data_IF_445557493446
#
_entry.id   IF_445557493446
#
_cell.length_a   1.000
_cell.length_b   1.000
_cell.length_c   1.000
_cell.angle_alpha   90.00
_cell.angle_beta   90.00
_cell.angle_gamma   90.00
#
_symmetry.space_group_name_H-M   'P 1'
#
loop_
_entity.id
_entity.type
_entity.pdbx_description
1 polymer ?
#
# COMPACT_ATOMS: atom_id res chain seq x y z
N UNK A 1 -34.32 34.11 24.11
CA UNK A 1 -34.21 32.63 23.10
C UNK A 1 -33.06 32.20 24.12
N UNK A 2 -33.26 31.25 25.24
CA UNK A 2 -32.34 30.58 25.82
C UNK A 2 -31.37 29.51 24.95
N UNK A 3 -30.39 30.01 24.11
CA UNK A 3 -29.68 29.46 23.64
C UNK A 3 -29.14 28.12 24.01
N UNK A 4 -30.16 26.96 23.82
CA UNK A 4 -30.00 25.34 24.86
C UNK A 4 -28.38 25.10 24.37
N UNK A 5 -27.78 25.24 25.31
CA UNK A 5 -26.42 24.19 25.16
C UNK A 5 -26.07 23.24 25.32
N UNK A 6 -27.14 22.56 24.15
CA UNK A 6 -25.98 21.20 24.45
C UNK A 6 -24.87 20.34 24.51
N UNK A 7 -24.99 19.52 25.47
CA UNK A 7 -23.48 18.76 25.45
C UNK A 7 -22.80 18.48 24.69
N UNK A 8 -21.80 19.00 24.22
CA UNK A 8 -20.73 18.22 23.44
C UNK A 8 -20.56 16.58 23.30
N UNK A 9 -20.49 15.94 22.81
CA UNK A 9 -20.54 14.42 22.94
C UNK A 9 -19.46 14.04 23.31
N UNK A 10 -19.36 12.94 24.55
CA UNK A 10 -18.22 12.30 25.00
C UNK A 10 -16.94 11.74 24.40
N UNK A 11 -15.94 11.54 24.29
CA UNK A 11 -15.56 10.42 23.10
C UNK A 11 -14.75 11.23 21.77
N UNK A 12 -13.49 11.21 21.60
CA UNK A 12 -12.67 11.44 20.57
C UNK A 12 -13.73 11.54 18.95
N UNK A 13 -14.04 10.25 18.52
CA UNK A 13 -14.89 9.96 17.80
C UNK A 13 -16.70 10.20 17.45
N UNK A 14 -16.79 10.31 18.65
CA UNK A 14 -18.34 10.20 18.65
C UNK A 14 -19.19 11.72 18.26
N UNK A 15 -19.90 11.83 17.34
CA UNK A 15 -20.69 13.29 17.21
C UNK A 15 -22.26 12.79 16.97
N UNK A 16 -22.84 14.10 16.94
CA UNK A 16 -24.18 14.38 16.43
C UNK A 16 -24.67 13.94 15.02
N UNK A 17 -25.37 13.58 14.47
CA UNK A 17 -25.89 13.44 13.33
C UNK A 17 -26.71 14.49 12.74
N UNK A 18 -26.81 15.30 11.49
CA UNK A 18 -27.73 16.30 10.94
C UNK A 18 -29.23 15.30 11.09
N UNK A 19 -29.71 15.80 11.37
CA UNK A 19 -31.41 14.79 10.89
C UNK A 19 -32.00 15.64 9.98
N UNK A 20 -31.90 17.01 10.19
CA UNK A 20 -32.91 17.84 9.06
C UNK A 20 -32.09 19.47 9.15
N UNK A 21 -32.55 19.84 7.89
CA UNK A 21 -32.20 21.65 8.07
C UNK A 21 -33.06 22.05 7.80
N UNK A 22 -33.89 23.00 8.31
CA UNK A 22 -35.00 23.81 7.89
C UNK A 22 -34.45 25.27 8.32
N UNK A 23 -34.04 25.88 6.96
CA UNK A 23 -33.28 27.07 6.82
C UNK A 23 -31.95 27.23 7.38
N UNK A 24 -31.94 27.98 8.44
CA UNK A 24 -30.31 28.08 8.94
C UNK A 24 -30.48 27.40 10.02
N UNK A 25 -31.71 26.36 10.51
CA UNK A 25 -31.21 25.90 11.86
C UNK A 25 -31.50 24.67 12.00
N UNK A 26 -30.37 23.83 12.13
CA UNK A 26 -29.51 22.73 11.58
C UNK A 26 -30.87 21.90 13.28
N UNK A 27 -31.36 20.61 12.90
CA UNK A 27 -31.71 19.75 13.77
C UNK A 27 -30.98 18.35 13.96
N UNK A 28 -30.16 18.28 15.30
CA UNK A 28 -29.27 17.27 15.96
C UNK A 28 -29.95 16.37 16.51
N UNK A 29 -29.36 14.79 16.00
CA UNK A 29 -29.65 13.45 16.70
C UNK A 29 -28.94 13.49 18.10
N UNK A 30 -28.81 12.00 18.45
CA UNK A 30 -28.37 11.47 19.66
C UNK A 30 -26.90 11.88 19.43
N UNK A 31 -26.27 11.79 20.28
CA UNK A 31 -24.16 10.91 19.63
C UNK A 31 -24.23 9.88 20.01
N UNK A 32 -23.57 9.72 18.78
CA UNK A 32 -23.49 8.26 18.02
C UNK A 32 -22.33 8.29 17.26
N UNK A 33 -22.10 7.34 16.65
CA UNK A 33 -21.45 7.21 15.28
C UNK A 33 -21.66 8.30 14.08
N UNK A 34 -20.92 8.64 13.46
CA UNK A 34 -21.26 9.49 12.11
C UNK A 34 -20.87 8.29 11.04
N UNK A 35 -22.25 8.67 10.25
CA UNK A 35 -21.93 7.81 8.65
C UNK A 35 -20.68 7.81 7.84
N UNK A 36 -20.61 6.84 7.26
CA UNK A 36 -20.24 6.20 6.16
C UNK A 36 -19.63 7.52 5.59
N UNK A 37 -18.16 7.89 5.43
CA UNK A 37 -17.56 9.45 4.31
C UNK A 37 -18.01 10.89 5.26
N UNK A 38 -18.45 10.65 6.80
CA UNK A 38 -18.64 11.66 7.48
C UNK A 38 -17.50 11.74 8.78
N UNK A 39 -17.33 12.92 9.29
CA UNK A 39 -16.41 12.52 10.34
C UNK A 39 -16.78 13.86 11.24
N UNK A 40 -16.33 13.81 12.30
CA UNK A 40 -16.92 14.80 13.55
C UNK A 40 -15.60 16.41 13.74
N UNK A 41 -16.77 17.55 13.20
CA UNK A 41 -15.58 18.48 13.57
C UNK A 41 -15.92 19.10 15.10
N UNK A 42 -15.20 20.10 15.30
CA UNK A 42 -14.61 20.75 16.37
C UNK A 42 -15.76 20.97 17.28
N UNK A 43 -17.34 20.87 17.16
CA UNK A 43 -18.36 20.93 17.71
C UNK A 43 -19.12 19.77 17.78
N UNK A 44 -18.17 18.08 17.68
CA UNK A 44 -18.79 16.80 17.52
C UNK A 44 -19.79 16.81 16.78
N UNK A 45 -19.90 17.23 15.57
CA UNK A 45 -21.32 17.99 14.45
C UNK A 45 -20.32 16.58 13.37
N UNK A 46 -21.76 15.59 13.35
CA UNK A 46 -20.81 14.71 11.82
C UNK A 46 -21.03 15.67 10.85
N UNK A 47 -19.88 16.04 9.98
CA UNK A 47 -20.43 16.65 8.37
C UNK A 47 -19.57 15.66 7.45
N UNK A 48 -19.68 16.08 6.32
CA UNK A 48 -18.96 15.07 5.19
C UNK A 48 -17.58 15.60 4.80
N UNK A 49 -17.02 14.64 4.40
CA UNK A 49 -15.94 15.25 4.18
C UNK A 49 -15.46 15.47 2.61
N UNK A 50 -15.26 16.84 2.12
CA UNK A 50 -15.00 17.05 1.03
C UNK A 50 -14.10 16.95 0.46
N UNK A 51 -13.00 16.94 1.44
CA UNK A 51 -11.25 17.08 0.96
C UNK A 51 -10.91 15.93 -0.16
N UNK A 52 -10.02 16.08 -0.47
CA UNK A 52 -9.52 15.14 -1.75
C UNK A 52 -8.48 14.22 -0.85
N UNK A 53 -7.64 13.11 -1.17
CA UNK A 53 -5.94 12.33 -0.91
C UNK A 53 -5.10 13.39 -0.72
N UNK A 54 -4.68 13.52 -0.19
CA UNK A 54 -2.87 14.39 -0.19
C UNK A 54 -1.85 13.71 -1.10
N UNK A 55 -0.96 13.45 -1.51
CA UNK A 55 -0.13 12.94 -2.36
C UNK A 55 0.59 12.08 -1.36
N UNK A 56 0.79 12.15 0.34
CA UNK A 56 1.59 11.21 0.56
C UNK A 56 -0.04 9.82 0.54
N UNK A 57 -1.34 10.09 0.78
CA UNK A 57 -1.99 9.59 0.72
C UNK A 57 -2.38 8.90 -0.47
N UNK A 58 -1.94 9.08 -2.07
CA UNK A 58 -1.70 8.48 -3.13
C UNK A 58 0.08 7.52 -3.05
N UNK A 59 0.56 7.97 -2.59
CA UNK A 59 1.63 7.16 -2.54
C UNK A 59 1.42 5.78 -1.63
N UNK A 60 0.57 5.72 -0.18
CA UNK A 60 0.19 4.93 0.41
C UNK A 60 -0.55 4.04 -0.41
N UNK A 61 -1.87 4.42 -0.84
CA UNK A 61 -2.51 3.31 -1.74
C UNK A 61 -1.74 2.91 -2.74
N UNK A 62 -0.51 3.60 -3.62
CA UNK A 62 0.23 2.88 -4.42
C UNK A 62 0.99 1.62 -3.98
N UNK A 63 1.24 2.26 -2.31
CA UNK A 63 2.50 0.93 -1.88
C UNK A 63 1.38 -0.49 -1.78
N UNK A 64 0.50 0.06 -1.28
CA UNK A 64 -0.64 -0.95 -0.89
C UNK A 64 -1.38 -1.95 -2.44
N UNK A 65 -1.14 -1.05 -3.19
CA UNK A 65 -1.22 -1.30 -4.93
C UNK A 65 -0.15 -2.15 -5.16
N UNK A 66 0.91 -1.97 -4.49
CA UNK A 66 2.21 -2.62 -5.13
C UNK A 66 2.51 -4.07 -4.75
N UNK A 67 2.42 -4.15 -3.50
CA UNK A 67 2.02 -5.28 -2.79
C UNK A 67 2.28 -6.12 -3.19
N UNK A 68 0.71 -6.65 -3.69
CA UNK A 68 0.09 -7.79 -4.24
C UNK A 68 0.62 -8.00 -5.76
N UNK A 69 1.33 -7.34 -6.28
CA UNK A 69 1.98 -7.37 -7.56
C UNK A 69 3.04 -7.69 -7.24
N UNK A 70 4.15 -7.25 -6.46
CA UNK A 70 5.65 -7.74 -5.96
C UNK A 70 5.29 -9.45 -5.34
N UNK A 71 4.96 -9.74 -4.56
CA UNK A 71 4.05 -11.11 -4.37
C UNK A 71 3.68 -11.82 -5.59
N UNK A 72 3.04 -11.48 -6.02
CA UNK A 72 2.85 -12.17 -7.18
C UNK A 72 4.19 -12.61 -8.27
N UNK A 73 4.60 -11.63 -8.96
CA UNK A 73 5.96 -11.93 -9.55
C UNK A 73 6.73 -12.62 -8.68
N UNK A 74 7.25 -12.53 -7.52
CA UNK A 74 7.56 -13.57 -6.57
C UNK A 74 7.66 -14.68 -7.29
N UNK A 75 6.27 -15.21 -6.39
CA UNK A 75 5.98 -16.04 -6.42
C UNK A 75 5.55 -17.07 -8.02
N UNK A 76 5.71 -15.68 -9.16
CA UNK A 76 5.42 -16.69 -10.29
C UNK A 76 7.40 -17.21 -10.52
N UNK A 77 8.15 -16.32 -10.37
CA UNK A 77 9.43 -16.83 -10.63
C UNK A 77 9.99 -17.98 -9.74
N UNK A 78 9.52 -18.32 -8.51
CA UNK A 78 9.73 -19.32 -7.67
C UNK A 78 9.14 -20.12 -8.38
N UNK A 79 7.79 -20.53 -9.07
CA UNK A 79 7.40 -21.82 -9.48
C UNK A 79 7.50 -22.15 -11.03
N UNK A 80 7.84 -20.86 -11.94
CA UNK A 80 7.65 -21.29 -13.47
C UNK A 80 9.20 -21.76 -13.63
N UNK A 81 9.75 -21.51 -13.03
CA UNK A 81 11.16 -22.69 -13.59
C UNK A 81 11.92 -22.13 -14.52
N UNK A 82 13.06 -22.83 -15.26
CA UNK A 82 13.75 -21.72 -16.14
C UNK A 82 13.44 -21.58 -17.73
N UNK A 83 12.24 -21.73 -17.81
CA UNK A 83 11.44 -21.47 -18.79
C UNK A 83 10.70 -20.35 -19.39
N UNK A 84 11.61 -19.54 -19.92
CA UNK A 84 11.35 -17.86 -19.52
C UNK A 84 10.06 -17.07 -20.19
N UNK A 85 9.73 -17.75 -21.32
CA UNK A 85 8.85 -17.34 -22.17
C UNK A 85 7.39 -17.42 -21.50
N UNK A 86 6.84 -18.07 -20.90
CA UNK A 86 5.57 -18.28 -20.41
C UNK A 86 5.93 -17.59 -19.00
N UNK A 87 6.38 -17.40 -17.90
CA UNK A 87 7.10 -16.63 -16.90
C UNK A 87 6.37 -14.82 -17.40
N UNK A 88 7.07 -14.58 -18.84
CA UNK A 88 6.91 -13.53 -18.71
C UNK A 88 5.58 -12.87 -19.08
N UNK A 89 4.58 -13.75 -19.99
CA UNK A 89 3.09 -13.90 -20.09
C UNK A 89 2.16 -13.83 -18.74
N UNK A 90 2.77 -14.70 -17.95
CA UNK A 90 2.11 -14.38 -16.72
C UNK A 90 2.75 -13.18 -15.24
N UNK A 91 3.58 -12.72 -16.00
CA UNK A 91 3.92 -11.40 -14.94
C UNK A 91 2.91 -10.19 -15.54
N UNK A 92 3.20 -10.10 -17.02
CA UNK A 92 2.39 -8.84 -17.77
C UNK A 92 0.88 -9.09 -17.44
N UNK A 93 0.36 -10.18 -17.35
CA UNK A 93 -1.45 -10.75 -16.65
C UNK A 93 -1.26 -10.50 -15.10
N UNK A 94 -0.43 -10.83 -14.67
CA UNK A 94 -0.23 -10.23 -12.76
C UNK A 94 -0.49 -8.78 -13.11
N UNK A 95 0.27 -8.02 -13.89
CA UNK A 95 0.23 -6.44 -13.69
C UNK A 95 -1.48 -6.26 -14.44
N UNK A 96 -1.61 -6.69 -15.51
CA UNK A 96 -3.21 -6.16 -15.95
C UNK A 96 -4.11 -6.39 -14.95
N UNK A 97 -3.87 -7.70 -14.58
CA UNK A 97 -4.86 -7.73 -13.00
C UNK A 97 -5.02 -7.15 -11.91
N UNK A 98 -3.68 -6.78 -11.41
CA UNK A 98 -3.67 -6.12 -10.59
C UNK A 98 -4.48 -4.06 -11.08
N UNK A 99 -3.70 -4.12 -11.83
CA UNK A 99 -4.23 -2.61 -13.02
C UNK A 99 -5.67 -2.38 -12.89
N UNK A 100 -6.51 -3.33 -13.62
CA UNK A 100 -7.68 -3.86 -13.76
C UNK A 100 -8.74 -3.32 -12.07
N UNK A 101 -7.89 -4.16 -11.62
CA UNK A 101 -8.54 -4.28 -10.05
C UNK A 101 -8.52 -3.22 -9.55
N UNK A 102 -6.83 -2.07 -9.57
CA UNK A 102 -7.00 -0.94 -8.80
C UNK A 102 -7.93 0.47 -9.80
N UNK A 103 -7.96 0.05 -11.04
CA UNK A 103 -8.99 1.34 -11.77
C UNK A 103 -10.23 0.99 -11.68
N UNK A 104 -10.78 -0.16 -11.00
CA UNK A 104 -12.39 -1.05 -10.55
C UNK A 104 -12.77 -0.36 -9.36
N UNK A 105 -11.39 -0.46 -8.27
CA UNK A 105 -11.52 -0.40 -7.06
C UNK A 105 -11.75 1.44 -7.32
N UNK A 106 -11.04 2.50 -8.29
CA UNK A 106 -11.15 3.78 -7.76
C UNK A 106 -13.06 4.03 -8.57
N UNK A 107 -12.79 3.83 -9.67
CA UNK A 107 -14.19 3.79 -10.03
C UNK A 107 -15.58 3.16 -9.38
N UNK A 108 -15.36 2.65 -8.74
CA UNK A 108 -16.34 2.09 -7.73
C UNK A 108 -16.31 2.98 -6.36
N UNK A 109 -15.20 3.21 -6.29
CA UNK A 109 -14.90 4.22 -4.86
C UNK A 109 -16.12 5.49 -5.16
N UNK A 110 -16.45 6.40 -3.52
CA UNK A 110 -17.02 7.80 -3.64
C UNK A 110 -16.40 8.63 -4.20
N UNK A 111 -16.42 9.84 -5.07
CA UNK A 111 -17.80 8.94 -5.89
C UNK A 111 -17.55 7.99 -7.39
N UNK A 112 -18.42 7.38 -7.54
CA UNK A 112 -18.86 6.44 -8.46
C UNK A 112 -18.81 6.85 -9.73
N UNK A 113 -18.31 6.33 -10.64
CA UNK A 113 -17.82 6.56 -11.97
C UNK A 113 -16.43 7.85 -12.19
N UNK A 114 -16.10 8.18 -11.23
CA UNK A 114 -14.90 9.06 -11.11
C UNK A 114 -13.76 8.25 -11.04
N UNK A 115 -12.66 8.86 -11.07
CA UNK A 115 -11.40 8.46 -10.85
C UNK A 115 -10.57 9.21 -9.92
N UNK A 116 -11.30 10.36 -9.31
CA UNK A 116 -10.98 10.77 -8.44
C UNK A 116 -11.55 10.28 -7.24
N UNK A 117 -11.02 10.23 -5.57
CA UNK A 117 -11.81 10.01 -4.85
C UNK A 117 -11.97 10.82 -3.28
N UNK A 118 -13.28 10.79 -2.73
CA UNK A 118 -13.48 11.66 -1.69
C UNK A 118 -12.83 11.33 -0.38
N UNK A 119 -11.94 12.32 0.14
CA UNK A 119 -11.43 11.23 1.45
C UNK A 119 -11.36 12.31 2.92
N UNK A 120 -11.37 11.64 3.52
CA UNK A 120 -11.13 12.37 5.12
C UNK A 120 -10.10 12.54 5.47
N UNK A 121 -9.62 13.62 5.69
CA UNK A 121 -7.68 13.93 6.02
C UNK A 121 -7.54 13.05 7.15
N UNK A 122 -6.40 12.51 7.36
CA UNK A 122 -5.70 11.60 8.25
C UNK A 122 -5.25 12.94 9.14
N UNK A 123 -5.26 12.72 10.76
CA UNK A 123 -4.84 13.92 11.27
C UNK A 123 -3.68 13.14 12.25
N UNK A 124 -4.16 12.11 13.12
CA UNK A 124 -3.41 11.47 13.90
C UNK A 124 -3.89 10.01 13.90
N UNK A 125 -2.38 9.15 14.81
CA UNK A 125 -2.60 7.56 14.46
C UNK A 125 -3.72 7.34 14.98
N UNK A 126 -4.57 7.69 16.14
CA UNK A 126 -5.48 7.32 16.48
C UNK A 126 -6.71 6.95 15.44
N UNK A 127 -6.96 7.52 14.53
CA UNK A 127 -8.10 7.49 13.57
C UNK A 127 -7.96 6.39 13.08
N UNK A 128 -7.07 5.44 12.96
CA UNK A 128 -7.14 4.40 12.36
C UNK A 128 -7.78 3.41 13.11
N UNK A 129 -7.56 3.58 14.35
CA UNK A 129 -8.05 2.59 15.42
C UNK A 129 -9.35 3.45 16.37
N UNK A 130 -10.34 3.59 15.83
CA UNK A 130 -11.46 4.90 16.19
C UNK A 130 -12.09 3.43 17.88
N UNK A 131 -11.98 2.54 17.08
CA UNK A 131 -12.82 1.06 18.05
C UNK A 131 -11.64 1.16 19.37
N UNK A 132 -10.40 1.61 19.53
CA UNK A 132 -9.74 1.84 20.69
C UNK A 132 -10.63 3.12 21.64
N UNK A 133 -10.87 3.82 20.77
CA UNK A 133 -11.37 5.31 21.76
C UNK A 133 -12.71 5.38 21.83
N UNK A 134 -13.55 4.14 22.14
CA UNK A 134 -14.84 4.32 22.68
C UNK A 134 -15.12 4.84 23.79
N UNK A 135 -15.88 6.05 24.30
CA UNK A 135 -15.96 6.57 25.66
C UNK A 135 -16.99 5.27 26.54
N UNK A 136 -16.79 5.38 27.93
CA UNK A 136 -17.30 5.29 28.86
C UNK A 136 -18.00 6.18 30.07
N UNK A 137 -18.29 6.75 29.77
CA UNK A 137 -19.20 7.84 30.40
C UNK A 137 -19.07 7.50 31.82
N UNK A 138 -20.23 6.93 32.20
CA UNK A 138 -20.02 6.50 33.72
C UNK A 138 -19.74 4.92 34.18
N UNK A 139 -18.69 4.88 33.34
CA UNK A 139 -17.96 2.72 33.31
C UNK A 139 -18.66 1.83 33.09
N UNK A 140 -20.48 2.18 33.24
CA UNK A 140 -20.92 1.36 32.87
C UNK A 140 -21.56 0.83 31.37
N UNK A 141 -21.78 1.90 30.72
CA UNK A 141 -21.87 1.84 29.27
C UNK A 141 -20.96 2.48 28.28
N UNK A 142 -20.86 1.50 27.80
CA UNK A 142 -19.59 2.21 26.48
C UNK A 142 -20.55 2.59 25.62
N UNK A 143 -20.40 3.78 24.62
CA UNK A 143 -20.63 4.36 23.55
C UNK A 143 -19.86 4.08 22.66
N UNK A 144 -20.29 2.95 21.76
CA UNK A 144 -19.45 2.83 20.16
C UNK A 144 -19.92 3.66 19.20
N UNK A 145 -18.71 4.26 19.15
CA UNK A 145 -18.75 5.36 17.87
C UNK A 145 -17.70 5.38 16.87
N UNK A 146 -17.51 3.61 16.84
CA UNK A 146 -16.44 2.89 15.84
C UNK A 146 -16.38 3.18 14.35
N UNK A 147 -16.08 4.34 13.59
CA UNK A 147 -15.64 4.59 12.41
C UNK A 147 -15.29 4.75 11.64
N UNK A 148 -14.97 4.71 10.19
CA UNK A 148 -13.71 4.97 9.48
C UNK A 148 -13.74 6.13 9.38
N UNK A 149 -12.54 6.62 10.53
CA UNK A 149 -12.22 8.28 10.53
C UNK A 149 -11.24 9.13 9.28
N UNK A 150 -10.53 8.03 8.72
CA UNK A 150 -9.59 7.87 7.76
C UNK A 150 -10.27 7.19 5.97
N UNK A 151 -11.32 7.60 6.17
CA UNK A 151 -12.15 7.10 5.32
C UNK A 151 -11.82 7.70 3.58
N UNK A 152 -11.55 7.31 2.75
CA UNK A 152 -11.79 5.74 2.71
C UNK A 152 -10.38 5.06 2.46
N UNK A 153 -9.41 5.39 3.30
CA UNK A 153 -8.06 4.94 2.92
C UNK A 153 -7.48 4.01 3.54
N UNK A 154 -9.02 3.08 4.65
CA UNK A 154 -8.72 2.04 5.26
C UNK A 154 -9.57 0.51 4.61
N UNK A 155 -10.99 1.20 4.32
CA UNK A 155 -11.84 0.04 3.31
C UNK A 155 -11.41 0.19 2.01
N UNK A 156 -11.34 1.18 1.21
CA UNK A 156 -10.39 1.04 0.14
C UNK A 156 -9.49 -0.16 -0.60
N UNK A 157 -8.45 -0.55 0.29
CA UNK A 157 -7.62 -1.60 0.54
C UNK A 157 -7.90 -2.88 0.45
N UNK A 158 -9.43 -3.16 1.06
CA UNK A 158 -9.75 -4.34 1.12
C UNK A 158 -10.80 -4.11 -0.02
N UNK A 159 -11.12 -3.63 -0.33
CA UNK A 159 -12.03 -3.48 -2.23
C UNK A 159 -11.14 -4.22 -2.84
N UNK A 160 -10.05 -3.26 -2.83
CA UNK A 160 -8.85 -3.84 -4.08
C UNK A 160 -8.12 -4.84 -3.71
N UNK A 161 -7.99 -5.67 -2.68
CA UNK A 161 -7.80 -6.48 -2.10
C UNK A 161 -8.61 -8.01 -2.85
N UNK A 162 -9.88 -8.10 -2.47
CA UNK A 162 -11.17 -8.76 -3.61
C UNK A 162 -11.18 -8.65 -4.58
N UNK A 163 -11.40 -7.15 -5.05
CA UNK A 163 -10.92 -7.29 -7.00
C UNK A 163 -9.63 -7.97 -7.58
N UNK A 164 -8.74 -8.23 -6.94
CA UNK A 164 -7.61 -8.12 -6.96
C UNK A 164 -8.02 -10.03 -7.22
N UNK A 165 -8.06 -10.78 -5.87
CA UNK A 165 -8.23 -12.10 -5.70
C UNK A 165 -9.83 -12.53 -7.10
N UNK A 166 -10.40 -11.44 -7.07
CA UNK A 166 -11.84 -12.08 -8.05
C UNK A 166 -11.00 -12.44 -9.63
N UNK A 167 -10.63 -11.26 -9.69
CA UNK A 167 -10.14 -10.78 -11.29
C UNK A 167 -9.04 -12.17 -11.44
N UNK A 168 -7.69 -11.98 -9.91
CA UNK A 168 -6.75 -13.39 -10.28
C UNK A 168 -7.71 -14.47 -10.55
N UNK A 169 -9.02 -15.35 -9.83
CA UNK A 169 -9.33 -16.73 -10.00
C UNK A 169 -10.32 -16.79 -11.24
N UNK A 170 -10.65 -15.80 -12.11
CA UNK A 170 -11.34 -15.76 -13.12
C UNK A 170 -10.47 -15.77 -14.21
N UNK A 171 -9.59 -14.87 -14.10
CA UNK A 171 -8.52 -14.63 -15.55
C UNK A 171 -7.73 -15.73 -15.43
N UNK A 172 -6.78 -15.80 -14.69
CA UNK A 172 -5.57 -16.91 -14.93
C UNK A 172 -6.05 -18.52 -15.04
N UNK A 173 -6.91 -18.99 -14.78
CA UNK A 173 -7.40 -20.05 -14.98
C UNK A 173 -7.47 -19.85 -16.63
N UNK A 174 -8.61 -19.40 -16.84
CA UNK A 174 -8.62 -19.25 -18.77
C UNK A 174 -7.95 -18.93 -19.24
N UNK A 175 -6.78 -18.32 -18.84
CA UNK A 175 -5.33 -18.31 -19.80
C UNK A 175 -4.38 -19.25 -19.32
N UNK A 176 -4.33 -20.05 -18.23
CA UNK A 176 -3.42 -20.94 -18.29
C UNK A 176 -4.27 -22.24 -19.06
N UNK A 177 -5.58 -22.83 -19.04
CA UNK A 177 -6.28 -24.01 -19.94
C UNK A 177 -6.28 -23.40 -21.86
N UNK A 178 -6.04 -22.07 -22.05
CA UNK A 178 -5.70 -21.88 -23.65
C UNK A 178 -4.13 -21.88 -23.77
N UNK A 179 -3.51 -21.53 -22.69
CA UNK A 179 -1.53 -21.52 -22.86
C UNK A 179 -1.44 -23.13 -22.63
N UNK A 180 -2.19 -24.21 -21.74
CA UNK A 180 -2.32 -25.34 -21.26
C UNK A 180 -2.26 -26.54 -22.36
N UNK A 181 -3.03 -25.90 -23.32
CA UNK A 181 -3.46 -27.06 -24.43
C UNK A 181 -2.06 -27.70 -25.30
N UNK A 182 -1.44 -26.29 -25.20
CA UNK A 182 0.46 -26.68 -25.68
C UNK A 182 1.14 -27.49 -24.65
N UNK A 183 1.10 -27.27 -23.54
CA UNK A 183 1.97 -28.03 -22.69
C UNK A 183 1.43 -28.31 -21.44
N UNK A 184 1.38 -30.38 -21.33
CA UNK A 184 0.49 -30.61 -19.86
C UNK A 184 1.66 -30.26 -18.98
N UNK A 185 1.62 -29.14 -18.17
CA UNK A 185 1.88 -29.20 -16.84
C UNK A 185 1.43 -28.32 -16.07
N UNK A 186 1.35 -29.02 -14.23
CA UNK A 186 0.62 -29.11 -13.49
C UNK A 186 1.21 -27.96 -12.31
N UNK A 187 2.48 -27.80 -12.91
CA UNK A 187 3.01 -26.47 -11.97
C UNK A 187 2.39 -25.04 -12.22
N UNK A 188 1.70 -24.69 -12.76
CA UNK A 188 1.27 -23.50 -12.78
C UNK A 188 0.49 -22.94 -12.11
N UNK A 189 -1.02 -23.76 -11.66
CA UNK A 189 -1.06 -23.51 -10.69
C UNK A 189 -0.81 -23.15 -9.23
N UNK A 190 0.05 -23.73 -9.16
CA UNK A 190 0.57 -23.69 -7.62
C UNK A 190 0.78 -22.04 -7.57
N UNK A 191 1.02 -20.93 -8.35
CA UNK A 191 1.21 -19.64 -8.70
C UNK A 191 -0.07 -19.01 -7.90
N UNK A 192 -1.38 -19.38 -8.33
CA UNK A 192 -2.61 -19.66 -8.32
C UNK A 192 -2.95 -19.78 -7.00
N UNK A 193 -2.43 -20.95 -6.45
CA UNK A 193 -2.99 -21.47 -4.81
C UNK A 193 -1.97 -20.63 -3.77
N UNK A 194 -0.95 -20.11 -4.57
CA UNK A 194 0.15 -18.91 -3.08
C UNK A 194 -0.76 -17.42 -3.34
N UNK A 195 -1.46 -17.39 -4.59
CA UNK A 195 -2.12 -15.79 -4.21
C UNK A 195 -3.31 -16.04 -2.83
N UNK A 196 -3.90 -17.25 -3.05
CA UNK A 196 -5.07 -17.45 -1.91
C UNK A 196 -4.30 -17.85 -0.71
N UNK A 197 -3.54 -17.98 -0.41
CA UNK A 197 -2.33 -17.74 1.33
C UNK A 197 -2.13 -16.57 1.44
N UNK A 198 -1.26 -15.76 0.51
CA UNK A 198 -0.85 -14.47 0.65
C UNK A 198 -1.97 -13.24 0.33
N UNK A 199 -3.30 -13.11 -0.17
CA UNK A 199 -4.10 -12.54 -0.23
C UNK A 199 -4.57 -11.80 1.58
N UNK A 200 -5.03 -13.53 1.92
CA UNK A 200 -5.95 -13.29 3.35
C UNK A 200 -4.59 -12.86 4.03
N UNK A 201 -2.90 -13.27 3.98
CA UNK A 201 -2.42 -12.22 5.03
C UNK A 201 -2.31 -10.62 5.12
N UNK A 202 -2.29 -10.47 3.66
CA UNK A 202 -2.14 -9.05 3.70
C UNK A 202 -3.88 -8.74 4.13
N UNK A 203 -4.76 -9.02 3.76
CA UNK A 203 -5.61 -8.62 4.38
C UNK A 203 -5.78 -8.07 5.73
N UNK A 204 -5.24 -9.10 6.51
CA UNK A 204 -4.65 -9.08 8.16
C UNK A 204 -4.28 -7.74 8.50
N UNK A 205 -2.56 -7.65 7.44
CA UNK A 205 -1.87 -6.71 7.98
C UNK A 205 -2.66 -5.51 7.98
N UNK A 206 -3.35 -5.59 6.79
CA UNK A 206 -4.36 -3.72 6.76
C UNK A 206 -5.09 -4.04 8.09
N UNK A 207 -5.72 -5.22 8.83
CA UNK A 207 -6.76 -4.94 9.17
C UNK A 207 -5.96 -4.45 11.16
N UNK A 208 -5.53 -4.99 11.20
CA UNK A 208 -4.26 -4.81 12.31
C UNK A 208 -3.49 -3.76 12.57
N UNK A 209 -2.46 -3.94 11.11
CA UNK A 209 -1.69 -2.97 10.92
C UNK A 209 -1.75 -1.78 10.10
N UNK A 210 -2.75 -1.46 9.31
CA UNK A 210 -3.28 -0.62 8.72
C UNK A 210 -2.75 1.23 8.80
N UNK A 211 -2.96 1.28 10.12
CA UNK A 211 -2.32 2.56 10.53
C UNK A 211 -1.08 2.89 10.86
N UNK A 212 -0.11 1.44 11.27
CA UNK A 212 1.04 1.53 11.21
C UNK A 212 2.04 1.56 10.04
N UNK A 213 1.39 0.67 9.06
CA UNK A 213 1.75 0.42 7.92
C UNK A 213 2.16 2.15 6.99
N UNK A 214 0.38 2.33 7.20
CA UNK A 214 0.84 4.28 6.79
C UNK A 214 1.59 5.26 7.27
N UNK A 215 2.14 5.28 8.47
CA UNK A 215 3.00 6.49 8.80
C UNK A 215 4.80 5.15 8.77
N UNK A 216 4.67 3.86 8.39
CA UNK A 216 5.82 3.32 8.77
C UNK A 216 6.22 2.97 7.12
N UNK A 217 5.78 3.00 5.52
CA UNK A 217 5.74 2.09 4.57
C UNK A 217 6.76 3.12 3.82
N UNK A 218 7.27 4.55 4.17
CA UNK A 218 8.20 4.71 3.56
C UNK A 218 9.50 4.45 4.10
N UNK A 219 9.69 4.21 5.33
CA UNK A 219 10.94 3.22 6.21
C UNK A 219 11.26 2.24 5.50
N UNK A 220 9.91 1.37 5.34
CA UNK A 220 10.20 -0.04 5.24
C UNK A 220 10.51 0.11 3.46
N UNK A 221 10.07 1.02 2.54
CA UNK A 221 10.23 0.90 1.26
C UNK A 221 11.81 1.36 0.86
N UNK A 222 12.41 2.16 1.79
CA UNK A 222 14.00 2.77 1.80
C UNK A 222 14.47 1.76 2.56
N UNK A 223 14.43 0.60 3.50
CA UNK A 223 15.28 -0.09 4.29
C UNK A 223 14.94 -1.13 3.16
N UNK A 224 13.65 -1.42 2.51
CA UNK A 224 14.07 -3.14 1.80
C UNK A 224 14.49 -2.66 0.37
N UNK A 225 14.80 -1.22 -0.44
CA UNK A 225 15.49 -1.18 -1.69
C UNK A 225 16.80 -0.95 -1.70
N UNK A 226 17.70 -0.40 -0.28
CA UNK A 226 18.93 -0.39 0.31
C UNK A 226 19.54 -1.98 0.53
N UNK A 227 18.70 -2.73 1.45
CA UNK A 227 19.40 -4.34 1.42
C UNK A 227 19.03 -5.03 0.38
N UNK A 228 18.22 -5.28 -0.74
CA UNK A 228 17.53 -5.90 -1.65
C UNK A 228 18.93 -5.38 -2.43
N UNK A 229 18.73 -3.97 -2.60
CA UNK A 229 20.15 -3.39 -4.00
C UNK A 229 21.57 -3.82 -3.59
N UNK A 230 21.34 -4.51 -2.53
CA UNK A 230 23.26 -5.03 -1.59
C UNK A 230 23.37 -6.04 -2.08
N UNK A 231 22.00 -7.14 -1.55
CA UNK A 231 21.85 -8.46 -1.61
C UNK A 231 22.16 -8.45 -3.40
N UNK A 232 21.66 -7.72 -4.42
CA UNK A 232 21.47 -7.82 -5.68
C UNK A 232 23.07 -7.94 -6.18
N UNK A 233 23.98 -6.68 -5.77
CA UNK A 233 25.12 -6.29 -6.05
C UNK A 233 26.20 -7.52 -5.85
N UNK A 234 25.64 -7.87 -4.73
CA UNK A 234 27.43 -8.84 -4.01
C UNK A 234 26.69 -10.30 -4.79
N UNK A 235 25.37 -10.74 -5.02
CA UNK A 235 25.09 -11.67 -5.43
C UNK A 235 25.22 -12.10 -7.12
N UNK A 236 25.32 -10.56 -7.47
CA UNK A 236 25.97 -10.38 -9.27
C UNK A 236 27.16 -10.31 -9.35
N UNK A 237 28.28 -10.58 -8.26
CA UNK A 237 29.84 -9.78 -8.25
C UNK A 237 30.05 -8.98 -8.78
N UNK A 238 29.01 -7.63 -8.51
CA UNK A 238 29.96 -6.65 -9.45
C UNK A 238 30.83 -5.71 -8.16
N UNK A 239 31.57 -5.62 -9.21
CA UNK A 239 32.88 -4.56 -8.45
C UNK A 239 33.16 -3.25 -8.98
N UNK A 240 33.31 -3.50 -10.31
CA UNK A 240 33.24 -2.25 -11.32
C UNK A 240 31.69 -1.69 -11.79
N UNK A 241 31.88 -0.43 -11.93
CA UNK A 241 30.95 -0.21 -13.36
C UNK A 241 30.69 -0.37 -14.61
N UNK A 242 31.70 -1.04 -14.96
CA UNK A 242 32.06 -1.95 -16.26
C UNK A 242 31.15 -2.65 -16.38
N UNK A 243 31.19 -3.54 -15.15
CA UNK A 243 30.16 -4.98 -14.62
C UNK A 243 28.98 -4.83 -14.48
N UNK A 244 28.42 -3.69 -14.50
CA UNK A 244 26.34 -3.14 -14.59
C UNK A 244 26.52 -2.71 -16.34
N UNK A 245 27.63 -2.05 -16.80
CA UNK A 245 27.32 -1.89 -18.27
C UNK A 245 27.42 -2.97 -19.38
N UNK A 246 28.33 -4.10 -18.76
CA UNK A 246 28.00 -5.37 -19.65
C UNK A 246 26.67 -6.12 -19.70
N UNK A 247 25.94 -6.12 -18.95
CA UNK A 247 24.53 -6.62 -19.08
C UNK A 247 23.62 -5.63 -18.84
N UNK A 248 22.87 -5.51 -19.80
CA UNK A 248 21.57 -5.00 -19.73
C UNK A 248 20.67 -4.94 -18.79
N UNK A 249 20.64 -6.14 -18.21
CA UNK A 249 19.71 -6.94 -17.36
C UNK A 249 20.00 -6.31 -15.88
N UNK A 250 21.58 -5.65 -15.65
CA UNK A 250 22.10 -5.47 -13.98
C UNK A 250 21.65 -4.02 -14.43
N UNK A 251 21.39 -3.24 -15.42
CA UNK A 251 20.87 -1.88 -15.87
C UNK A 251 19.14 -1.90 -15.18
N UNK A 252 18.70 -2.50 -16.02
CA UNK A 252 17.05 -2.78 -15.56
C UNK A 252 16.88 -2.76 -14.28
N UNK A 253 17.49 -3.89 -13.47
CA UNK A 253 17.36 -4.11 -11.82
C UNK A 253 18.14 -2.55 -11.07
N UNK A 254 18.72 -2.42 -11.48
CA UNK A 254 19.58 -0.98 -10.72
C UNK A 254 18.43 0.17 -10.80
N UNK A 255 18.01 0.44 -12.20
CA UNK A 255 17.03 1.52 -12.46
C UNK A 255 15.81 1.12 -11.50
N UNK A 256 15.13 -0.29 -11.51
CA UNK A 256 13.88 -0.38 -10.92
C UNK A 256 14.01 0.11 -9.28
N UNK A 257 15.36 -0.47 -9.19
CA UNK A 257 15.79 -0.03 -7.37
C UNK A 257 15.98 1.45 -6.89
N UNK A 258 16.60 2.40 -8.15
CA UNK A 258 16.86 3.60 -7.82
C UNK A 258 14.66 4.26 -7.72
N UNK A 259 14.52 3.44 -8.89
CA UNK A 259 13.07 4.23 -8.36
C UNK A 259 12.33 4.04 -7.13
N UNK A 260 12.78 2.62 -6.86
CA UNK A 260 11.35 2.15 -5.05
C UNK A 260 12.45 3.03 -4.51
N UNK A 261 13.31 3.44 -4.29
CA UNK A 261 14.37 4.06 -3.55
C UNK A 261 13.89 5.68 -3.06
N UNK A 262 14.25 6.62 -4.76
CA UNK A 262 13.07 7.54 -4.67
C UNK A 262 11.67 7.76 -4.58
N UNK A 263 10.73 6.09 -4.71
CA UNK A 263 9.67 6.46 -4.49
C UNK A 263 9.78 6.24 -2.47
N UNK A 264 10.35 5.81 -1.90
CA UNK A 264 10.43 6.19 -0.36
C UNK A 264 10.99 6.99 -0.08
N UNK A 265 11.90 7.87 -0.50
CA UNK A 265 12.69 9.48 -0.42
C UNK A 265 10.94 10.89 -0.33
N UNK A 266 11.02 10.47 -1.78
CA UNK A 266 9.45 11.61 -2.37
C UNK A 266 8.54 11.36 -0.42
N UNK A 267 8.21 9.93 -0.88
CA UNK A 267 6.84 9.78 0.51
C UNK A 267 7.28 10.42 1.52
N UNK A 268 8.61 10.13 1.99
CA UNK A 268 8.96 11.26 3.59
C UNK A 268 8.88 12.76 3.49
N UNK A 269 10.02 12.63 2.54
CA UNK A 269 9.90 14.40 1.89
C UNK A 269 8.31 14.99 1.68
N UNK A 270 7.34 14.70 1.50
CA UNK A 270 5.86 14.88 1.14
C UNK A 270 6.12 15.76 -0.11
N UNK A 271 7.49 16.17 -0.56
CA UNK A 271 7.39 17.24 -1.32
C UNK A 271 6.85 18.46 -1.50
N UNK A 272 6.79 18.75 -0.23
CA UNK A 272 5.72 20.19 -0.06
C UNK A 272 6.49 21.20 -0.26
N UNK A 273 7.88 21.61 -0.10
CA UNK A 273 9.21 22.41 -0.70
C UNK A 273 10.20 21.83 -2.00
N UNK A 274 9.44 22.05 -3.14
CA UNK A 274 10.26 21.38 -3.83
C UNK A 274 11.62 21.79 -3.83
N UNK A 275 12.49 23.10 -3.89
CA UNK A 275 13.40 23.74 -3.75
C UNK A 275 14.66 22.94 -2.48
N UNK A 276 13.63 22.21 -1.47
CA UNK A 276 14.01 21.91 -0.19
C UNK A 276 14.37 20.11 -0.31
N UNK A 277 13.23 19.83 -1.24
CA UNK A 277 13.32 18.22 -1.37
C UNK A 277 13.91 17.82 -2.14
N UNK A 278 14.01 18.31 -3.74
CA UNK A 278 14.79 18.65 -4.77
C UNK A 278 16.25 17.86 -4.68
N UNK A 279 17.07 18.40 -3.70
CA UNK A 279 18.49 18.25 -3.14
C UNK A 279 18.74 16.29 -2.45
N UNK A 280 17.14 15.78 -2.13
CA UNK A 280 17.37 14.93 -1.58
C UNK A 280 16.97 13.54 -2.50
N UNK A 281 16.65 13.91 -3.93
CA UNK A 281 16.82 12.75 -4.74
C UNK A 281 17.92 12.87 -5.42
N UNK A 282 19.16 13.58 -5.03
CA UNK A 282 20.16 13.23 -5.52
C UNK A 282 20.90 12.41 -4.52
N UNK A 283 20.11 11.86 -3.73
CA UNK A 283 20.61 10.58 -2.59
C UNK A 283 20.32 9.37 -3.62
N UNK A 284 19.08 9.53 -4.14
CA UNK A 284 19.38 8.25 -4.90
C UNK A 284 20.25 7.16 -5.58
N UNK A 285 21.27 7.56 -6.25
CA UNK A 285 22.01 7.13 -6.83
C UNK A 285 23.18 6.54 -5.17
N UNK A 286 23.29 7.06 -4.45
CA UNK A 286 23.68 7.26 -3.75
C UNK A 286 24.31 5.41 -2.95
N UNK A 287 23.27 4.91 -2.58
CA UNK A 287 23.64 3.05 -1.85
C UNK A 287 24.48 2.94 -3.15
N UNK A 288 24.41 2.53 -4.54
CA UNK A 288 24.81 2.27 -5.24
C UNK A 288 26.19 2.05 -5.77
N UNK A 289 26.65 3.77 -5.17
CA UNK A 289 27.66 4.62 -5.41
C UNK A 289 28.65 3.87 -4.23
N UNK A 290 28.19 3.89 -3.27
CA UNK A 290 28.44 3.49 -1.71
C UNK A 290 29.36 2.16 -1.94
N UNK A 291 28.27 1.18 -2.43
CA UNK A 291 28.68 -0.19 -2.49
C UNK A 291 29.67 -0.21 -3.44
N UNK A 292 29.64 0.61 -4.95
CA UNK A 292 30.58 0.06 -5.72
C UNK A 292 32.23 0.96 -5.24
N UNK A 293 32.13 1.94 -4.47
CA UNK A 293 33.34 2.48 -3.76
C UNK A 293 34.18 1.33 -2.70
N UNK A 294 33.11 0.05 -2.32
CA UNK A 294 33.28 -0.45 -1.04
C UNK A 294 33.98 -1.86 -1.28
N UNK A 295 33.29 -2.27 -2.32
CA UNK A 295 33.40 -3.40 -2.87
C UNK A 295 34.84 -4.33 -3.06
N UNK A 296 35.59 -3.11 -3.33
CA UNK A 296 36.97 -3.56 -3.71
C UNK A 296 37.35 -4.33 -2.53
N UNK A 297 37.07 -3.27 -1.08
CA UNK A 297 37.38 -3.63 0.32
C UNK A 297 36.76 -4.86 1.24
N UNK A 298 35.41 -5.02 0.47
CA UNK A 298 34.89 -5.89 1.07
C UNK A 298 34.48 -7.60 0.77
N UNK A 299 35.24 -8.13 -0.60
CA UNK A 299 35.92 -9.16 -1.01
C UNK A 299 34.25 -9.64 -1.19
N UNK A 300 33.37 -9.49 -1.73
CA UNK A 300 31.62 -10.37 -1.69
C UNK A 300 31.93 -11.44 -2.23
N UNK A 301 32.33 -11.87 -2.86
CA UNK A 301 32.87 -13.23 -3.77
C UNK A 301 33.37 -14.65 -2.79
N UNK A 302 33.87 -13.72 -1.77
CA UNK A 302 34.14 -14.62 -0.37
C UNK A 302 33.23 -15.08 0.87
N UNK A 303 32.17 -14.19 1.00
CA UNK A 303 31.14 -14.28 1.25
C UNK A 303 30.40 -15.38 0.49
N UNK A 304 30.17 -15.38 -0.59
CA UNK A 304 29.40 -16.60 -1.00
C UNK A 304 30.36 -17.84 -1.49
N UNK A 305 31.56 -17.75 -1.33
CA UNK A 305 32.59 -18.82 -1.68
C UNK A 305 32.50 -19.83 -0.15
N UNK A 306 32.52 -19.18 0.70
CA UNK A 306 32.71 -19.93 2.38
C UNK A 306 30.93 -20.34 2.66
N UNK A 307 30.17 -19.22 2.41
CA UNK A 307 28.76 -19.91 2.15
C UNK A 307 28.41 -21.33 1.21
N UNK A 308 28.46 -21.46 -0.13
CA UNK A 308 28.57 -22.25 -0.73
C UNK A 308 29.12 -23.89 -0.19
N UNK A 309 30.12 -23.73 0.46
CA UNK A 309 30.76 -24.91 1.03
C UNK A 309 30.39 -25.78 2.26
N UNK A 310 29.04 -25.31 2.63
CA UNK A 310 28.21 -25.65 3.94
C UNK A 310 27.01 -27.02 3.88
N UNK A 311 26.98 -27.33 2.31
CA UNK A 311 26.11 -28.06 2.14
C UNK A 311 26.62 -29.14 1.16
#
# INVERSE_FOLDING_TARGET
>A
AAVDIQPACLGLYCGRTVLSVNGSVETYGDCGVCPRGQRTDDNKICRECEGSPDRYDWLYLGFMAMLPLVLHWFFIEWYSGKKSSSALLQHLTALLECSLAALVTLLLSDPVGSLHIRSCRVKKLSDWYTMLYNPSPDYITTVHCTHEAVYPLYTIVFIYYAFCLVLMMLLRPLLVKKIACGLGRSDRFKSIYAALYFFPILTVLQAVGGGLLYYAFPYIILVLSLVTLAVYMSASEVEFFKDLLVRKKRLVVLFSHWLLHAYGIISISKLDKLEQDLPLLALVPAPALFYLMTAKYTEPSRILSEGGNGH
#
